data_IF_148639998767
#
_entry.id   IF_148639998767
#
_cell.length_a   1.000
_cell.length_b   1.000
_cell.length_c   1.000
_cell.angle_alpha   90.00
_cell.angle_beta   90.00
_cell.angle_gamma   90.00
#
_symmetry.space_group_name_H-M   'P 1'
#
loop_
_entity.id
_entity.type
_entity.pdbx_description
1 polymer ?
#
# COMPACT_ATOMS: atom_id res chain seq x y z
N UNK A 1 -2.20 12.11 21.61
CA UNK A 1 -2.76 11.60 20.21
C UNK A 1 -3.07 10.06 20.27
N UNK A 2 -4.12 9.83 19.61
CA UNK A 2 -4.83 8.12 19.76
C UNK A 2 -3.85 7.37 19.10
N UNK A 3 -3.66 5.64 19.22
CA UNK A 3 -2.38 5.04 18.50
C UNK A 3 -4.10 4.33 17.94
N UNK A 4 -3.61 4.36 16.63
CA UNK A 4 -4.73 3.01 15.97
C UNK A 4 -3.48 1.73 16.10
N UNK A 5 -4.58 0.67 16.23
CA UNK A 5 -4.15 -0.77 16.51
C UNK A 5 -5.47 -1.28 15.22
N UNK A 6 -4.54 -2.27 14.27
CA UNK A 6 -4.98 -2.99 12.91
C UNK A 6 -4.77 -4.50 12.97
N UNK A 7 -5.66 -5.18 12.38
CA UNK A 7 -5.42 -6.30 12.64
C UNK A 7 -6.11 -6.96 11.35
N UNK A 8 -5.32 -8.25 10.99
CA UNK A 8 -5.33 -8.66 9.31
C UNK A 8 -5.78 -10.06 9.50
N UNK A 9 -7.07 -10.53 8.81
CA UNK A 9 -6.70 -11.91 8.76
C UNK A 9 -7.09 -12.72 6.96
N UNK A 10 -6.94 -13.69 6.59
CA UNK A 10 -7.07 -14.28 5.42
C UNK A 10 -8.78 -14.10 5.05
N UNK A 11 -9.18 -14.05 3.80
CA UNK A 11 -10.27 -14.63 3.59
C UNK A 11 -10.53 -15.74 3.64
N UNK A 12 -11.82 -16.10 3.74
CA UNK A 12 -12.48 -17.84 3.38
C UNK A 12 -12.45 -17.80 1.87
N UNK A 13 -13.63 -17.03 1.78
CA UNK A 13 -13.96 -16.89 -0.32
C UNK A 13 -13.85 -15.54 -0.63
N UNK A 14 -14.70 -15.54 -1.52
CA UNK A 14 -15.03 -13.53 -2.37
C UNK A 14 -15.93 -13.52 -2.28
N UNK A 15 -17.16 -13.89 -0.80
CA UNK A 15 -18.56 -13.36 -0.82
C UNK A 15 -18.74 -12.21 -0.44
N UNK A 16 -17.35 -11.18 -0.23
CA UNK A 16 -16.99 -10.02 0.89
C UNK A 16 -17.30 -8.60 -0.35
N UNK A 17 -17.20 -9.70 -2.00
CA UNK A 17 -17.11 -8.85 -3.14
C UNK A 17 -18.61 -7.92 -3.38
N UNK A 18 -19.55 -8.71 -3.03
CA UNK A 18 -21.23 -8.54 -3.22
C UNK A 18 -21.36 -7.31 -2.10
N UNK A 19 -20.31 -7.22 -1.22
CA UNK A 19 -20.62 -5.62 0.15
C UNK A 19 -19.94 -5.22 -0.02
N UNK A 20 -19.50 -4.58 -1.85
CA UNK A 20 -18.96 -3.29 -1.84
C UNK A 20 -19.23 -2.43 -2.51
N UNK A 21 -19.13 -1.13 -1.53
CA UNK A 21 -19.60 -0.06 -1.89
C UNK A 21 -18.94 0.55 -3.20
N UNK A 22 -17.72 0.24 -2.89
CA UNK A 22 -16.71 1.62 -4.11
C UNK A 22 -15.42 0.45 -3.99
N UNK A 23 -15.15 0.57 -5.30
CA UNK A 23 -13.59 0.05 -5.39
C UNK A 23 -12.29 0.58 -6.23
N UNK A 24 -11.64 0.88 -6.12
CA UNK A 24 -10.45 1.39 -7.41
C UNK A 24 -9.18 0.53 -7.07
N UNK A 25 -8.73 0.40 -8.48
CA UNK A 25 -7.01 0.05 -9.15
C UNK A 25 -5.98 0.41 -8.28
N UNK A 26 -5.36 -0.46 -7.61
CA UNK A 26 -4.24 0.14 -6.70
C UNK A 26 -2.93 -1.33 -7.29
N UNK A 27 -2.26 -0.28 -7.77
CA UNK A 27 -0.70 -0.99 -7.99
C UNK A 27 0.51 -0.31 -7.86
N UNK A 28 1.33 -0.90 -7.06
CA UNK A 28 2.18 -0.51 -6.79
C UNK A 28 4.30 -1.06 -7.12
N UNK A 29 5.07 0.06 -7.45
CA UNK A 29 5.81 -0.85 -8.09
C UNK A 29 7.35 -0.68 -7.37
N UNK A 30 8.16 -1.39 -7.45
CA UNK A 30 9.54 -0.50 -6.49
C UNK A 30 10.72 -0.42 -8.13
N UNK A 31 10.93 1.43 -7.95
CA UNK A 31 11.96 1.33 -8.73
C UNK A 31 13.57 1.33 -8.67
N UNK A 32 13.95 0.62 -7.34
CA UNK A 32 15.32 0.92 -6.64
C UNK A 32 14.67 0.13 -4.91
N UNK A 33 15.54 -1.10 -5.36
CA UNK A 33 15.48 -1.97 -4.05
C UNK A 33 17.19 -1.82 -3.57
N UNK A 34 17.78 -0.87 -3.61
CA UNK A 34 19.25 -0.62 -3.40
C UNK A 34 19.51 -0.67 -1.58
N UNK A 35 20.51 -1.29 -1.25
CA UNK A 35 20.93 -1.08 0.47
C UNK A 35 20.63 0.35 0.95
N UNK A 36 20.81 1.55 0.29
CA UNK A 36 20.54 2.83 0.52
C UNK A 36 19.22 3.58 0.36
N UNK A 37 18.34 3.00 -0.48
CA UNK A 37 17.33 3.98 -0.52
C UNK A 37 16.24 2.73 -1.52
N UNK A 38 15.12 3.00 -0.79
CA UNK A 38 13.21 2.50 -1.37
C UNK A 38 12.50 3.69 -2.06
N UNK A 39 12.41 2.52 -3.33
CA UNK A 39 11.23 4.27 -4.03
C UNK A 39 10.44 3.46 -4.25
N UNK A 40 9.22 3.76 -3.94
CA UNK A 40 8.29 2.91 -4.48
C UNK A 40 6.94 3.91 -4.74
N UNK A 41 6.83 3.25 -6.27
CA UNK A 41 5.88 4.26 -6.94
C UNK A 41 4.23 3.52 -6.51
N UNK A 42 3.14 3.86 -6.14
CA UNK A 42 1.89 3.51 -5.79
C UNK A 42 0.99 4.67 -6.60
N UNK A 43 -0.09 3.75 -7.46
CA UNK A 43 -1.27 4.36 -8.14
C UNK A 43 -2.22 4.23 -7.51
N UNK A 44 -3.67 4.59 -7.45
CA UNK A 44 -4.69 4.57 -6.71
C UNK A 44 -5.77 5.45 -7.51
N UNK A 45 -6.39 4.66 -8.44
CA UNK A 45 -7.49 5.01 -9.16
C UNK A 45 -6.46 5.71 -10.18
N UNK A 46 -7.01 7.55 -10.42
CA UNK A 46 -6.22 8.91 -11.14
C UNK A 46 -4.90 9.37 -10.46
N UNK A 47 -4.57 8.91 -8.87
CA UNK A 47 -3.92 9.45 -8.13
C UNK A 47 -2.64 8.85 -8.53
N UNK A 48 -1.57 9.44 -8.35
CA UNK A 48 -0.27 8.45 -8.54
C UNK A 48 0.88 8.84 -7.23
N UNK A 49 1.49 8.47 -5.94
CA UNK A 49 2.52 8.75 -5.23
C UNK A 49 3.27 7.96 -5.00
N UNK A 50 4.88 8.90 -5.31
CA UNK A 50 6.20 8.63 -4.85
C UNK A 50 6.75 8.52 -3.52
N UNK A 51 7.08 7.74 -3.16
CA UNK A 51 7.98 7.76 -1.81
C UNK A 51 9.36 7.49 -1.80
N UNK A 52 9.95 7.75 -0.58
CA UNK A 52 11.29 7.73 -1.17
C UNK A 52 11.71 7.35 0.58
N UNK A 53 12.25 6.36 0.61
CA UNK A 53 13.06 6.00 2.10
C UNK A 53 14.48 5.67 2.05
N UNK A 54 14.91 6.74 2.72
CA UNK A 54 16.36 5.95 3.24
C UNK A 54 16.41 5.17 3.98
N UNK A 55 17.56 3.94 3.97
CA UNK A 55 17.56 3.07 4.64
C UNK A 55 18.58 3.31 6.04
N UNK A 56 19.46 4.65 5.49
CA UNK A 56 19.88 5.44 6.96
C UNK A 56 18.80 5.61 7.88
N UNK A 57 18.66 5.33 8.89
CA UNK A 57 17.75 5.64 9.86
C UNK A 57 18.52 6.94 10.36
N UNK A 58 17.61 7.62 9.98
CA UNK A 58 17.56 9.60 10.76
C UNK A 58 16.59 9.64 11.81
#
# INVERSE_FOLDING_TARGET
MAKEIERKFLLVNDDWRDEVDSSCHYAQGYLSNSDKVSIRIRTSGENAYLNFKSATLG
#
